data_IF_362581481385
#
_entry.id   IF_362581481385
#
_cell.length_a   1.000
_cell.length_b   1.000
_cell.length_c   1.000
_cell.angle_alpha   90.00
_cell.angle_beta   90.00
_cell.angle_gamma   90.00
#
_symmetry.space_group_name_H-M   'P 1'
#
loop_
_entity.id
_entity.type
_entity.pdbx_description
1 polymer ?
#
# COMPACT_ATOMS: atom_id res chain seq x y z
N UNK A 1 89.34 20.91 -13.57
CA UNK A 1 89.06 20.02 -14.33
C UNK A 1 88.23 18.95 -13.81
N UNK A 2 87.00 18.15 -13.97
CA UNK A 2 86.07 17.12 -13.15
C UNK A 2 85.01 17.48 -12.73
N UNK A 3 83.51 17.86 -13.73
CA UNK A 3 82.62 17.02 -13.97
C UNK A 3 81.86 16.33 -12.59
N UNK A 4 80.43 16.59 -12.70
CA UNK A 4 80.05 15.98 -11.61
C UNK A 4 78.10 16.35 -12.17
N UNK A 5 77.63 15.76 -12.80
CA UNK A 5 76.57 15.09 -13.04
C UNK A 5 75.21 15.92 -12.88
N UNK A 6 74.48 15.74 -13.88
CA UNK A 6 73.36 16.11 -14.41
C UNK A 6 72.41 15.26 -13.81
N UNK A 7 71.53 15.64 -12.60
CA UNK A 7 70.38 15.43 -12.01
C UNK A 7 68.68 15.50 -13.40
N UNK A 8 68.54 14.37 -13.70
CA UNK A 8 67.50 14.12 -14.37
C UNK A 8 66.04 13.98 -12.99
N UNK A 9 64.87 15.15 -13.53
CA UNK A 9 64.21 15.77 -12.30
C UNK A 9 63.03 13.67 -13.05
N UNK A 10 62.76 13.56 -12.25
CA UNK A 10 61.61 12.63 -12.34
C UNK A 10 60.33 12.99 -11.58
N UNK A 11 59.34 12.95 -12.28
CA UNK A 11 57.69 14.10 -11.86
C UNK A 11 57.29 12.76 -10.72
N UNK A 12 56.63 13.28 -9.59
CA UNK A 12 55.37 12.60 -9.29
C UNK A 12 54.21 12.79 -9.46
N UNK A 13 54.17 11.08 -9.59
CA UNK A 13 52.57 11.09 -10.65
C UNK A 13 52.03 10.99 -8.71
N UNK A 14 51.01 11.96 -8.87
CA UNK A 14 49.80 11.93 -7.67
C UNK A 14 48.60 10.67 -7.61
N UNK A 15 49.28 9.48 -7.25
CA UNK A 15 47.94 8.90 -7.13
C UNK A 15 46.72 9.00 -6.67
N UNK A 16 45.66 10.15 -7.54
CA UNK A 16 44.48 10.52 -6.68
C UNK A 16 43.84 8.68 -6.28
N UNK A 17 43.51 8.49 -5.68
CA UNK A 17 42.46 7.86 -4.73
C UNK A 17 41.09 8.03 -5.07
N UNK A 18 40.54 8.02 -6.22
CA UNK A 18 39.05 7.90 -6.35
C UNK A 18 38.29 6.55 -5.54
N UNK A 19 38.06 7.50 -4.36
CA UNK A 19 37.42 6.16 -3.72
C UNK A 19 35.86 6.61 -4.57
N UNK A 20 35.43 5.10 -4.86
CA UNK A 20 34.28 5.10 -6.05
C UNK A 20 32.92 5.07 -4.75
N UNK A 21 32.62 5.72 -4.37
CA UNK A 21 31.49 6.17 -3.24
C UNK A 21 30.23 5.03 -4.79
N UNK A 22 29.97 3.51 -4.38
CA UNK A 22 28.76 3.18 -4.86
C UNK A 22 27.49 3.97 -4.49
N UNK A 23 27.30 4.85 -5.15
CA UNK A 23 25.86 5.15 -5.06
C UNK A 23 24.57 3.84 -4.73
N UNK A 24 24.08 3.84 -3.75
CA UNK A 24 22.87 2.90 -3.19
C UNK A 24 21.95 2.86 -4.43
N UNK A 25 22.91 2.06 -5.82
CA UNK A 25 21.66 1.54 -6.46
C UNK A 25 20.52 0.86 -6.73
N UNK A 26 18.87 1.39 -6.63
CA UNK A 26 17.81 1.20 -6.81
C UNK A 26 18.45 -0.87 -6.93
N UNK A 27 17.98 -1.21 -6.00
CA UNK A 27 17.88 -2.58 -5.74
C UNK A 27 16.14 -3.04 -5.63
N UNK A 28 16.77 -2.94 -7.26
CA UNK A 28 15.67 -3.98 -8.21
C UNK A 28 16.02 -5.51 -7.68
N UNK A 29 15.18 -5.86 -6.76
CA UNK A 29 15.03 -7.83 -6.28
C UNK A 29 14.13 -8.11 -7.48
N UNK A 30 13.31 -7.57 -8.00
CA UNK A 30 12.47 -8.65 -9.32
C UNK A 30 13.63 -8.02 -10.61
N UNK A 31 14.68 -8.15 -10.86
CA UNK A 31 15.31 -7.79 -11.82
C UNK A 31 15.83 -9.29 -12.53
N UNK A 32 15.14 -9.51 -13.63
CA UNK A 32 15.27 -10.97 -14.27
C UNK A 32 13.85 -11.79 -14.35
N UNK A 33 13.06 -11.35 -13.51
CA UNK A 33 11.65 -11.94 -13.83
C UNK A 33 11.31 -11.50 -14.94
N UNK A 34 10.59 -12.50 -15.65
CA UNK A 34 9.98 -12.21 -16.98
C UNK A 34 8.76 -12.74 -17.02
N UNK A 35 7.50 -11.91 -18.39
CA UNK A 35 6.23 -12.55 -18.65
C UNK A 35 6.01 -13.52 -18.66
N UNK A 36 7.01 -14.71 -18.40
CA UNK A 36 7.05 -16.06 -18.90
C UNK A 36 6.68 -16.71 -17.22
N UNK A 37 7.27 -16.08 -15.95
CA UNK A 37 7.00 -16.35 -14.87
C UNK A 37 5.40 -15.55 -14.34
N UNK A 38 4.98 -14.44 -15.19
CA UNK A 38 3.72 -14.47 -15.20
C UNK A 38 2.27 -14.86 -15.80
N UNK A 39 2.70 -16.24 -16.31
CA UNK A 39 1.41 -17.16 -17.08
C UNK A 39 0.42 -16.86 -16.63
N UNK A 40 0.04 -16.43 -15.56
CA UNK A 40 -1.48 -16.81 -14.87
C UNK A 40 -2.53 -15.25 -15.35
N UNK A 41 -1.49 -13.68 -15.91
CA UNK A 41 -2.14 -12.39 -16.19
C UNK A 41 -2.09 -12.44 -17.96
N UNK A 42 -2.52 -13.11 -18.61
CA UNK A 42 -2.67 -13.00 -19.79
C UNK A 42 -3.46 -11.60 -20.32
N UNK A 43 -3.43 -10.62 -19.24
CA UNK A 43 -4.04 -9.34 -19.69
C UNK A 43 -2.98 -8.00 -19.88
N UNK A 44 -1.69 -8.84 -20.10
CA UNK A 44 -0.84 -7.76 -21.22
C UNK A 44 -1.17 -6.73 -22.37
N UNK A 45 -2.27 -5.49 -21.90
CA UNK A 45 -2.41 -4.69 -22.63
C UNK A 45 -1.22 -3.72 -22.07
N UNK A 46 -0.07 -3.34 -22.71
CA UNK A 46 0.86 -2.43 -22.92
C UNK A 46 0.58 -0.95 -23.19
N UNK A 47 -0.99 -0.62 -23.49
CA UNK A 47 -0.89 0.20 -24.56
C UNK A 47 -2.36 1.21 -23.93
N UNK A 48 -2.00 1.48 -23.11
CA UNK A 48 -3.11 2.99 -22.32
C UNK A 48 -2.02 4.05 -22.39
N UNK A 49 -2.21 5.20 -23.42
CA UNK A 49 -1.36 6.25 -22.80
C UNK A 49 -2.12 7.25 -21.74
N UNK A 50 -0.56 8.08 -21.29
CA UNK A 50 -0.51 9.10 -20.24
C UNK A 50 -2.03 9.46 -19.70
N UNK A 51 -2.55 9.05 -18.78
CA UNK A 51 -3.91 9.56 -18.10
C UNK A 51 -3.33 9.73 -16.04
N UNK A 52 -3.09 10.58 -15.64
CA UNK A 52 -2.51 10.55 -14.62
C UNK A 52 -1.79 9.77 -13.86
N UNK A 53 -0.10 9.64 -13.67
CA UNK A 53 0.31 8.91 -13.35
C UNK A 53 0.64 8.23 -11.71
N UNK A 54 -0.44 7.79 -11.23
CA UNK A 54 -1.02 7.83 -9.98
C UNK A 54 0.30 6.70 -9.43
N UNK A 55 0.98 7.12 -8.19
CA UNK A 55 2.14 6.46 -7.62
C UNK A 55 2.15 6.23 -6.19
N UNK A 56 2.49 5.77 -5.12
CA UNK A 56 2.73 5.55 -3.82
C UNK A 56 3.82 5.88 -3.30
N UNK A 57 3.13 6.52 -2.32
CA UNK A 57 4.09 7.42 -1.33
C UNK A 57 4.02 6.72 0.22
N UNK A 58 5.42 6.95 0.72
CA UNK A 58 4.70 6.63 2.13
C UNK A 58 4.70 8.24 2.68
N UNK A 59 3.62 8.45 3.30
CA UNK A 59 3.53 9.57 4.01
C UNK A 59 3.54 9.79 5.61
N UNK A 60 4.61 10.83 5.75
CA UNK A 60 4.46 11.47 7.52
C UNK A 60 4.15 12.94 7.51
N UNK A 61 3.34 13.13 8.75
CA UNK A 61 2.53 14.34 9.52
C UNK A 61 4.27 15.54 9.69
N UNK A 62 4.16 16.85 9.21
CA UNK A 62 5.19 17.65 9.37
C UNK A 62 4.96 18.25 11.00
N UNK A 63 5.62 17.80 11.14
CA UNK A 63 5.83 18.05 13.19
C UNK A 63 6.52 19.54 13.88
N UNK A 64 7.20 20.51 12.15
CA UNK A 64 7.81 21.28 12.86
C UNK A 64 7.03 22.69 13.11
N UNK A 65 7.64 23.41 13.91
CA UNK A 65 6.89 24.66 14.39
C UNK A 65 7.16 26.05 13.76
N UNK A 66 6.06 26.46 12.99
CA UNK A 66 6.40 27.45 12.28
C UNK A 66 4.95 27.88 11.56
N UNK A 67 4.76 29.43 10.85
CA UNK A 67 3.67 29.66 10.34
C UNK A 67 3.05 28.68 9.24
N UNK A 68 1.58 27.91 9.47
CA UNK A 68 1.07 27.26 8.22
C UNK A 68 1.29 28.25 6.97
N UNK A 69 0.91 27.87 5.58
CA UNK A 69 0.83 26.89 5.48
C UNK A 69 2.42 26.00 5.27
N UNK A 70 3.55 26.70 5.69
CA UNK A 70 4.90 26.27 5.42
C UNK A 70 5.38 24.98 6.42
N UNK A 71 4.68 24.81 7.34
CA UNK A 71 4.62 23.05 8.63
C UNK A 71 3.02 23.33 8.56
N UNK A 72 3.28 21.80 9.16
CA UNK A 72 2.34 21.33 9.95
C UNK A 72 1.28 20.47 9.01
N UNK A 73 1.51 20.71 7.73
CA UNK A 73 1.32 19.52 6.27
C UNK A 73 1.84 18.02 6.63
N UNK A 74 1.78 17.63 5.47
CA UNK A 74 2.39 16.02 5.00
C UNK A 74 3.62 16.31 4.30
N UNK A 75 4.79 15.49 4.85
CA UNK A 75 6.12 15.12 3.94
C UNK A 75 5.84 13.81 3.15
N UNK A 76 5.74 13.57 1.87
CA UNK A 76 5.81 12.32 0.99
C UNK A 76 7.37 12.12 0.39
N UNK A 77 7.31 10.61 0.28
CA UNK A 77 8.27 10.06 0.04
C UNK A 77 7.84 8.88 -0.77
N UNK A 78 8.54 8.88 -2.11
CA UNK A 78 7.87 7.72 -3.18
C UNK A 78 8.47 6.44 -2.82
N UNK A 79 8.09 5.25 -2.85
CA UNK A 79 7.74 4.23 -2.03
C UNK A 79 9.00 3.27 -3.23
N UNK A 80 9.86 2.62 -2.90
CA UNK A 80 11.01 2.31 -3.28
C UNK A 80 11.93 2.91 -4.71
N UNK A 81 12.14 4.00 -3.99
CA UNK A 81 12.59 4.87 -5.10
C UNK A 81 13.76 6.02 -3.87
N UNK A 82 14.44 6.71 -4.17
CA UNK A 82 15.26 7.63 -3.18
C UNK A 82 15.14 8.91 -3.70
N UNK A 83 14.41 9.05 -4.57
CA UNK A 83 13.99 10.37 -4.56
C UNK A 83 12.45 10.45 -5.34
N UNK A 84 12.13 11.54 -4.93
CA UNK A 84 10.54 12.10 -5.48
C UNK A 84 10.23 13.18 -5.97
N UNK A 85 9.79 13.13 -7.00
CA UNK A 85 9.11 14.36 -8.05
C UNK A 85 8.23 15.29 -7.75
N UNK A 86 8.60 16.50 -6.94
CA UNK A 86 7.66 17.19 -6.44
C UNK A 86 6.88 17.84 -7.16
N UNK A 87 5.62 18.86 -6.84
CA UNK A 87 4.62 19.74 -7.59
C UNK A 87 5.73 20.09 -8.94
N UNK A 88 6.23 21.19 -8.19
CA UNK A 88 7.29 22.09 -9.41
C UNK A 88 7.68 21.37 -10.19
N UNK A 89 8.40 20.16 -10.13
CA UNK A 89 8.69 19.12 -10.93
C UNK A 89 10.48 18.73 -10.39
N UNK A 90 10.87 19.33 -9.47
CA UNK A 90 12.40 19.12 -8.69
C UNK A 90 11.96 17.95 -8.15
N UNK A 91 13.44 16.89 -8.08
CA UNK A 91 13.21 15.72 -7.28
C UNK A 91 14.04 15.97 -6.27
N UNK A 92 13.61 15.58 -5.12
CA UNK A 92 13.84 15.73 -3.73
C UNK A 92 13.61 14.58 -2.74
N UNK A 93 14.29 13.55 -1.90
CA UNK A 93 14.13 13.01 -1.05
C UNK A 93 12.84 12.43 -0.65
N UNK A 94 12.25 13.63 -0.42
CA UNK A 94 10.70 13.77 0.17
C UNK A 94 9.71 15.32 -0.24
N UNK A 95 8.72 15.28 -0.54
CA UNK A 95 8.07 16.40 -1.26
C UNK A 95 7.07 17.17 0.03
N UNK A 96 7.45 18.49 0.44
CA UNK A 96 6.43 18.96 1.83
C UNK A 96 4.78 19.34 0.93
N UNK A 97 4.20 19.28 1.61
CA UNK A 97 2.51 18.97 0.98
C UNK A 97 1.82 20.18 2.47
N UNK A 98 1.12 20.92 2.43
CA UNK A 98 0.23 21.57 3.68
C UNK A 98 -1.31 21.35 3.12
N UNK A 99 -1.37 20.35 2.15
CA UNK A 99 -3.01 20.13 2.21
C UNK A 99 -3.11 18.59 1.06
N UNK A 100 -4.36 17.86 1.99
CA UNK A 100 -4.19 16.13 1.14
C UNK A 100 -5.63 17.07 0.49
N UNK A 101 -6.19 17.01 -0.53
CA UNK A 101 -6.97 16.56 -0.98
C UNK A 101 -7.28 15.04 -1.54
N UNK A 102 -9.12 15.03 -1.04
CA UNK A 102 -9.60 13.88 -1.12
C UNK A 102 -10.52 13.42 -1.79
N UNK A 103 -10.75 14.53 -2.72
CA UNK A 103 -12.05 14.81 -3.45
C UNK A 103 -11.93 13.76 -4.82
N UNK A 104 -10.57 12.99 -4.92
CA UNK A 104 -10.70 12.04 -5.90
C UNK A 104 -10.60 10.29 -4.92
N UNK A 105 -10.64 10.31 -3.80
CA UNK A 105 -10.90 9.11 -3.29
C UNK A 105 -11.86 8.39 -2.79
N UNK A 106 -12.72 9.28 -2.84
CA UNK A 106 -14.03 8.79 -1.85
C UNK A 106 -14.02 8.43 -0.48
N UNK A 107 -13.11 8.69 -0.05
CA UNK A 107 -12.72 8.36 1.68
C UNK A 107 -13.88 9.36 2.71
N UNK A 108 -14.24 9.13 3.64
CA UNK A 108 -15.10 9.57 4.62
C UNK A 108 -14.01 10.36 5.43
N UNK A 109 -14.48 11.61 6.57
CA UNK A 109 -13.63 12.44 6.97
C UNK A 109 -13.14 11.62 8.31
N UNK A 110 -13.91 10.58 8.67
CA UNK A 110 -13.51 9.69 10.07
C UNK A 110 -12.20 8.71 9.45
N UNK A 111 -12.05 8.14 7.94
CA UNK A 111 -10.92 7.71 7.38
C UNK A 111 -9.96 8.90 7.29
N UNK A 112 -9.98 9.50 6.76
CA UNK A 112 -9.28 10.51 6.44
C UNK A 112 -8.20 10.86 7.45
N UNK A 113 -9.42 11.19 8.80
CA UNK A 113 -8.81 11.54 10.03
C UNK A 113 -7.73 10.27 10.34
N UNK A 114 -8.54 9.04 10.36
CA UNK A 114 -7.33 8.14 10.79
C UNK A 114 -5.96 8.03 9.75
N UNK A 115 -6.08 8.06 8.60
CA UNK A 115 -4.73 7.93 7.81
C UNK A 115 -3.85 10.00 8.03
N UNK A 116 -4.51 10.66 8.56
CA UNK A 116 -3.77 12.02 9.47
C UNK A 116 -3.30 11.68 10.94
N UNK A 117 -4.04 10.86 11.47
CA UNK A 117 -3.19 10.64 12.79
C UNK A 117 -2.49 9.47 12.84
N UNK A 118 -2.32 8.40 11.61
CA UNK A 118 -1.32 7.43 11.16
C UNK A 118 0.08 8.18 10.76
N UNK A 119 -0.38 9.10 10.35
CA UNK A 119 0.84 9.75 9.36
C UNK A 119 1.51 10.67 10.71
N UNK A 120 0.84 11.26 11.41
CA UNK A 120 1.12 11.86 12.30
C UNK A 120 2.50 11.14 13.31
N UNK A 121 1.91 10.09 13.37
CA UNK A 121 2.53 8.83 14.23
C UNK A 121 3.99 8.62 13.33
N UNK A 122 3.81 8.27 12.03
CA UNK A 122 5.20 7.91 11.30
C UNK A 122 6.29 9.27 11.39
N UNK A 123 5.92 10.11 11.70
CA UNK A 123 6.96 11.47 11.98
C UNK A 123 7.76 11.10 13.60
N UNK A 124 7.02 10.33 14.73
CA UNK A 124 8.27 10.21 15.88
C UNK A 124 8.20 8.94 15.91
N UNK A 125 7.44 7.82 15.03
CA UNK A 125 8.46 6.56 15.11
C UNK A 125 9.06 6.33 13.45
N UNK A 126 10.38 5.17 13.80
CA UNK A 126 10.97 4.75 12.68
C UNK A 126 9.91 3.69 11.75
N UNK A 127 10.61 4.13 10.41
CA UNK A 127 9.60 2.50 9.74
C UNK A 127 8.61 3.45 8.93
N UNK A 128 7.85 3.30 8.12
CA UNK A 128 6.73 3.49 6.78
C UNK A 128 5.28 3.23 7.76
N UNK A 129 4.11 3.97 8.17
CA UNK A 129 3.29 3.78 9.07
C UNK A 129 1.98 4.07 8.21
N UNK A 130 1.87 4.88 6.76
CA UNK A 130 0.89 4.75 6.11
C UNK A 130 2.04 4.99 4.69
N UNK A 131 0.80 5.19 3.82
CA UNK A 131 0.84 4.49 2.49
C UNK A 131 -0.17 5.34 1.52
N UNK A 132 0.02 6.61 0.64
CA UNK A 132 -1.11 7.03 -0.02
C UNK A 132 -0.83 6.66 -1.77
N UNK A 133 -1.75 6.61 -2.67
CA UNK A 133 -1.75 6.37 -4.03
C UNK A 133 -1.96 7.93 -4.13
N UNK A 134 -1.47 8.32 -5.51
CA UNK A 134 -2.19 9.57 -5.76
C UNK A 134 -1.06 10.46 -6.34
N UNK A 135 -1.29 12.01 -6.77
CA UNK A 135 -0.18 12.91 -7.57
C UNK A 135 0.15 14.03 -6.86
N UNK A 136 0.46 14.59 -7.14
CA UNK A 136 0.88 15.94 -6.64
C UNK A 136 -0.18 17.09 -7.70
N UNK A 137 -0.43 18.13 -7.16
CA UNK A 137 -1.05 18.89 -7.87
C UNK A 137 -0.90 20.42 -7.73
N UNK A 138 -1.02 22.04 -7.83
CA UNK A 138 -1.28 23.07 -7.76
C UNK A 138 -2.34 23.43 -6.54
N UNK A 139 -2.08 24.05 -5.68
CA UNK A 139 -2.88 24.59 -4.24
C UNK A 139 -4.37 25.80 -5.16
N UNK A 140 -3.71 26.36 -6.13
CA UNK A 140 -4.42 27.82 -6.58
C UNK A 140 -3.40 28.72 -6.50
N UNK A 141 -3.80 29.64 -7.21
CA UNK A 141 -3.13 31.09 -7.24
C UNK A 141 -3.96 31.80 -6.27
N UNK A 142 -4.64 31.71 -5.91
CA UNK A 142 -5.21 32.89 -4.86
C UNK A 142 -4.54 32.00 -3.32
N UNK A 143 -4.88 31.11 -3.13
CA UNK A 143 -4.16 30.79 -1.68
C UNK A 143 -2.46 31.14 -0.95
N UNK A 144 -2.85 31.51 0.13
CA UNK A 144 -1.78 31.72 0.76
C UNK A 144 -0.02 30.33 0.71
N UNK A 145 0.54 30.66 0.08
CA UNK A 145 1.71 29.25 -0.05
C UNK A 145 1.54 29.01 -1.57
N UNK A 146 0.64 29.53 -2.71
CA UNK A 146 0.56 29.19 -3.91
C UNK A 146 1.62 28.54 -4.49
N UNK A 147 2.95 28.60 -4.31
CA UNK A 147 3.60 27.89 -4.27
C UNK A 147 4.52 26.65 -3.99
N UNK A 148 3.25 26.32 -2.69
CA UNK A 148 3.34 24.93 -2.68
C UNK A 148 2.79 23.77 -3.36
N UNK A 149 2.91 22.82 -3.26
CA UNK A 149 1.50 22.03 -3.80
C UNK A 149 0.83 21.36 -3.07
N UNK A 150 -0.18 21.04 -3.35
CA UNK A 150 -1.57 20.10 -2.33
C UNK A 150 -1.50 18.60 -3.23
N UNK A 151 -1.51 17.90 -2.25
CA UNK A 151 -1.56 16.12 -2.42
C UNK A 151 -3.13 15.54 -2.81
N UNK A 152 -2.87 15.14 -4.19
CA UNK A 152 -4.60 14.23 -4.49
C UNK A 152 -4.21 12.90 -4.24
N UNK A 153 -4.99 12.47 -3.32
CA UNK A 153 -5.10 11.35 -2.44
C UNK A 153 -6.38 10.57 -3.57
N UNK A 154 -5.78 8.93 -3.76
CA UNK A 154 -6.59 7.95 -4.67
C UNK A 154 -6.88 7.26 -3.50
N UNK A 155 -5.83 6.54 -3.06
CA UNK A 155 -5.64 5.35 -2.36
C UNK A 155 -5.39 5.55 -0.71
N UNK A 156 -5.90 4.93 0.45
CA UNK A 156 -4.84 5.02 1.53
C UNK A 156 -4.47 3.84 1.88
N UNK A 157 -3.64 3.57 2.96
CA UNK A 157 -3.38 1.99 3.18
C UNK A 157 -2.39 2.57 4.61
N UNK A 158 -2.48 1.88 5.74
CA UNK A 158 -2.31 1.77 7.07
C UNK A 158 -1.70 0.33 7.38
N UNK A 159 -0.52 0.70 7.86
CA UNK A 159 0.66 -0.37 8.76
C UNK A 159 -0.24 -1.50 9.42
N UNK A 160 -0.18 -2.53 9.44
CA UNK A 160 -0.86 -3.54 10.96
C UNK A 160 -0.32 -3.59 11.64
N UNK A 161 0.73 -3.33 12.31
CA UNK A 161 2.16 -3.48 13.48
C UNK A 161 2.82 -2.42 13.48
N UNK A 162 3.11 -2.21 14.98
CA UNK A 162 4.37 -1.59 15.31
C UNK A 162 5.24 -1.98 14.79
N UNK A 163 5.91 -2.87 14.33
CA UNK A 163 7.61 -2.79 13.74
C UNK A 163 7.89 -2.11 12.77
N UNK A 164 9.12 -2.01 13.14
CA UNK A 164 9.72 -1.38 11.56
C UNK A 164 10.04 -1.92 10.71
N UNK A 165 9.68 -1.25 9.55
CA UNK A 165 8.83 -1.18 8.21
C UNK A 165 10.50 -1.52 7.52
N UNK A 166 10.68 -2.34 6.89
CA UNK A 166 12.06 -2.28 5.67
C UNK A 166 12.04 -3.32 4.96
N UNK A 167 12.72 -3.35 3.41
CA UNK A 167 13.02 -4.20 2.42
C UNK A 167 11.88 -3.03 1.62
N UNK A 168 11.58 -4.31 0.55
CA UNK A 168 10.76 -3.64 -1.07
C UNK A 168 9.14 -4.02 -0.59
N UNK A 169 8.71 -2.55 -0.93
CA UNK A 169 7.16 -2.64 -0.92
C UNK A 169 6.52 -3.47 -1.93
N UNK A 170 5.95 -4.46 -2.09
CA UNK A 170 5.58 -4.79 -3.13
C UNK A 170 3.47 -4.89 -2.82
N UNK A 171 2.61 -4.62 -3.73
CA UNK A 171 1.33 -5.09 -3.64
C UNK A 171 1.18 -7.00 -4.40
N UNK A 172 1.00 -7.73 -2.84
CA UNK A 172 0.24 -9.06 -2.87
C UNK A 172 -0.99 -9.55 -2.95
N UNK A 173 -1.52 -10.08 -4.04
CA UNK A 173 -2.47 -10.88 -4.23
C UNK A 173 -2.79 -11.85 -4.33
N UNK A 174 -3.84 -12.66 -3.82
CA UNK A 174 -4.15 -14.43 -4.20
C UNK A 174 -4.22 -14.11 -6.25
N UNK A 175 -3.70 -15.31 -6.98
CA UNK A 175 -3.33 -15.25 -8.36
C UNK A 175 -4.64 -16.43 -8.80
N UNK A 176 -5.72 -16.99 -7.91
CA UNK A 176 -6.28 -18.02 -8.16
C UNK A 176 -5.88 -19.52 -8.23
N UNK A 177 -4.49 -19.69 -9.07
CA UNK A 177 -3.54 -21.00 -8.25
C UNK A 177 -3.90 -21.60 -7.91
N UNK A 178 -4.33 -23.25 -7.41
CA UNK A 178 -3.91 -24.42 -6.55
C UNK A 178 -3.55 -24.83 -6.70
N UNK A 179 -2.34 -25.46 -6.41
CA UNK A 179 -1.71 -26.93 -6.79
C UNK A 179 -1.92 -27.88 -5.66
N UNK A 180 -1.84 -29.31 -6.81
CA UNK A 180 -1.87 -30.27 -5.71
C UNK A 180 -0.61 -30.97 -5.12
N UNK A 181 0.29 -30.02 -5.30
CA UNK A 181 1.91 -30.27 -4.52
C UNK A 181 2.48 -29.14 -4.25
N UNK A 182 3.68 -28.38 -3.13
CA UNK A 182 4.20 -27.75 -2.51
C UNK A 182 5.51 -27.31 -3.63
N UNK A 183 6.11 -26.18 -3.47
CA UNK A 183 5.47 -24.96 -3.00
C UNK A 183 4.62 -24.24 -4.43
N UNK A 184 3.70 -23.91 -3.89
CA UNK A 184 2.82 -23.33 -4.56
C UNK A 184 2.86 -21.93 -4.90
N UNK A 185 3.04 -21.59 -6.13
CA UNK A 185 3.09 -20.00 -6.53
C UNK A 185 1.98 -19.20 -6.84
N UNK A 186 0.48 -19.26 -5.54
CA UNK A 186 -0.54 -18.74 -5.66
C UNK A 186 -0.98 -17.69 -5.05
N UNK A 187 0.39 -16.73 -5.37
CA UNK A 187 0.41 -15.39 -4.74
C UNK A 187 0.96 -14.19 -5.84
N UNK A 188 0.47 -13.63 -6.43
CA UNK A 188 1.15 -12.43 -7.26
C UNK A 188 1.55 -11.60 -6.32
N UNK A 189 3.04 -10.80 -6.36
CA UNK A 189 3.64 -9.92 -6.00
C UNK A 189 3.62 -9.04 -7.11
N UNK A 190 3.47 -7.74 -6.48
CA UNK A 190 3.81 -6.25 -7.85
C UNK A 190 4.79 -5.16 -7.07
N UNK A 191 6.02 -5.49 -7.59
CA UNK A 191 6.45 -3.94 -6.74
C UNK A 191 5.62 -2.26 -7.02
N UNK A 192 5.88 -2.13 -6.19
CA UNK A 192 5.05 -0.50 -6.12
C UNK A 192 6.22 0.61 -7.01
N UNK A 193 5.58 1.03 -7.93
CA UNK A 193 6.13 2.17 -8.70
C UNK A 193 7.30 1.61 -9.69
N UNK A 194 7.19 0.19 -9.85
CA UNK A 194 7.44 -0.44 -11.29
C UNK A 194 6.38 -1.11 -11.70
N UNK A 195 6.77 -1.87 -13.01
CA UNK A 195 6.08 -2.77 -13.64
C UNK A 195 6.32 -4.21 -13.35
N UNK A 196 7.21 -4.85 -12.39
CA UNK A 196 7.62 -5.90 -12.29
C UNK A 196 6.59 -6.74 -11.38
N UNK A 197 6.71 -8.02 -11.49
CA UNK A 197 5.88 -9.08 -10.95
C UNK A 197 6.10 -10.26 -10.98
N UNK A 198 6.18 -10.87 -9.99
CA UNK A 198 6.69 -12.38 -10.00
C UNK A 198 5.32 -13.51 -9.23
N UNK A 199 5.22 -14.48 -9.24
CA UNK A 199 4.41 -15.32 -8.41
C UNK A 199 5.33 -15.72 -7.25
N UNK A 200 4.99 -15.81 -5.89
CA UNK A 200 5.54 -16.20 -4.84
C UNK A 200 4.45 -17.42 -4.09
N UNK A 201 5.14 -18.48 -3.68
CA UNK A 201 4.55 -19.40 -2.95
C UNK A 201 4.27 -19.56 -0.94
N UNK A 202 4.60 -18.53 -0.68
CA UNK A 202 4.87 -18.54 0.53
C UNK A 202 5.21 -16.54 1.18
N UNK A 203 4.39 -16.05 2.53
CA UNK A 203 5.07 -14.65 2.52
C UNK A 203 5.97 -15.12 4.87
N UNK A 204 6.61 -15.18 5.22
CA UNK A 204 6.97 -14.83 6.13
C UNK A 204 7.02 -13.88 6.82
N UNK A 205 6.02 -14.19 8.05
CA UNK A 205 5.42 -13.00 9.33
C UNK A 205 6.35 -12.74 10.21
N UNK A 206 7.37 -13.63 10.33
CA UNK A 206 8.21 -13.37 11.50
C UNK A 206 8.81 -12.50 12.37
N UNK A 207 9.24 -11.44 11.06
CA UNK A 207 9.33 -9.99 11.44
C UNK A 207 8.51 -9.00 11.20
N UNK A 208 7.01 -9.58 11.72
CA UNK A 208 5.90 -8.95 11.31
C UNK A 208 5.71 -8.31 12.58
N UNK A 209 5.98 -8.62 13.37
CA UNK A 209 5.75 -8.55 14.92
C UNK A 209 3.98 -8.75 15.06
N UNK A 210 3.12 -9.19 14.19
CA UNK A 210 1.82 -9.76 14.27
C UNK A 210 1.95 -11.24 14.93
N UNK A 211 0.59 -11.26 15.80
CA UNK A 211 -0.13 -12.63 16.01
C UNK A 211 -0.31 -13.45 14.80
N UNK A 212 -0.54 -14.88 15.52
CA UNK A 212 -0.96 -15.88 14.34
C UNK A 212 -2.46 -15.29 13.55
N UNK A 213 -3.52 -15.03 14.55
CA UNK A 213 -4.41 -14.89 14.63
C UNK A 213 -4.62 -13.56 13.65
N UNK A 214 -3.66 -12.25 13.64
CA UNK A 214 -3.75 -11.52 13.01
C UNK A 214 -3.23 -11.55 11.81
N UNK A 215 -2.10 -12.73 11.45
CA UNK A 215 -1.79 -12.99 10.48
C UNK A 215 -2.63 -13.86 9.61
N UNK A 216 -3.56 -14.68 9.93
CA UNK A 216 -4.93 -15.13 9.63
C UNK A 216 -5.57 -14.54 8.70
N UNK A 217 -5.91 -13.12 9.50
CA UNK A 217 -6.73 -12.10 8.93
C UNK A 217 -6.42 -11.43 7.71
N UNK A 218 -4.64 -11.14 7.66
CA UNK A 218 -4.55 -10.61 6.62
C UNK A 218 -4.24 -11.50 5.94
N UNK A 219 -4.39 -12.76 5.49
CA UNK A 219 -4.32 -13.53 5.00
C UNK A 219 -5.18 -13.72 3.88
N UNK A 220 -7.27 -13.12 4.57
CA UNK A 220 -8.29 -13.44 4.02
C UNK A 220 -7.90 -12.33 2.98
N UNK A 221 -7.17 -11.17 3.66
CA UNK A 221 -6.97 -9.70 2.65
C UNK A 221 -6.57 -9.97 1.26
N UNK A 222 -5.48 -11.13 1.06
CA UNK A 222 -4.75 -11.34 0.41
C UNK A 222 -5.85 -11.81 -1.07
N UNK A 223 -7.02 -12.49 -0.58
CA UNK A 223 -8.02 -12.56 -1.73
C UNK A 223 -9.07 -11.58 -2.10
N UNK A 224 -9.09 -10.54 -1.09
CA UNK A 224 -10.23 -9.32 -1.73
C UNK A 224 -9.37 -8.41 -2.86
N UNK A 225 -10.41 -7.48 -3.63
CA UNK A 225 -10.09 -6.43 -5.02
C UNK A 225 -8.73 -5.74 -4.33
N UNK A 226 -8.83 -5.48 -3.38
CA UNK A 226 -7.67 -4.70 -2.57
C UNK A 226 -6.22 -4.86 -2.54
N UNK A 227 -6.20 -6.58 -2.41
CA UNK A 227 -4.83 -7.32 -1.42
C UNK A 227 -4.52 -6.62 -0.53
N UNK A 228 -3.26 -6.73 -0.18
CA UNK A 228 -2.45 -6.31 0.98
C UNK A 228 -1.24 -5.27 0.26
N UNK A 229 -0.49 -4.39 0.84
CA UNK A 229 0.92 -4.19 0.61
C UNK A 229 1.46 -4.85 1.48
N UNK A 230 2.84 -5.26 1.29
CA UNK A 230 4.08 -5.78 2.48
C UNK A 230 5.43 -5.28 2.16
N UNK A 231 5.81 -5.08 3.03
CA UNK A 231 7.13 -4.52 3.25
C UNK A 231 8.13 -5.75 3.76
N UNK A 232 9.31 -6.14 3.07
CA UNK A 232 10.31 -6.69 3.27
C UNK A 232 10.84 -7.55 2.30
N UNK A 233 11.76 -9.05 1.78
CA UNK A 233 12.86 -9.36 1.10
C UNK A 233 12.58 -10.29 0.65
N UNK A 234 12.72 -10.78 -0.71
CA UNK A 234 12.78 -11.88 -1.18
C UNK A 234 13.72 -12.99 -0.96
N UNK A 235 12.97 -14.47 -0.77
CA UNK A 235 13.66 -15.47 -0.24
C UNK A 235 13.45 -16.93 -1.38
N UNK A 236 14.24 -17.56 -1.26
CA UNK A 236 14.00 -18.82 -1.64
C UNK A 236 14.50 -20.31 -0.95
N UNK A 237 13.38 -20.63 -1.14
CA UNK A 237 13.41 -22.02 -0.04
C UNK A 237 12.38 -23.44 -1.12
N UNK A 238 12.88 -24.22 -0.51
CA UNK A 238 12.69 -25.74 -1.11
C UNK A 238 11.42 -26.54 -0.11
N UNK A 239 10.58 -26.98 -0.58
CA UNK A 239 10.14 -28.63 -0.22
C UNK A 239 10.49 -29.00 -0.89
N UNK A 240 10.63 -30.93 -0.54
CA UNK A 240 10.63 -31.88 -1.10
C UNK A 240 11.79 -32.10 -2.50
N UNK A 241 12.72 -30.90 -2.36
CA UNK A 241 13.66 -30.46 -3.36
C UNK A 241 13.19 -29.85 -4.25
N UNK A 242 11.47 -29.77 -4.30
CA UNK A 242 11.22 -28.60 -5.61
C UNK A 242 11.46 -27.19 -4.86
N UNK A 243 11.76 -25.91 -5.69
CA UNK A 243 11.96 -25.14 -5.29
C UNK A 243 10.77 -24.08 -5.52
N UNK A 244 10.48 -22.95 -4.38
CA UNK A 244 9.73 -21.84 -4.09
C UNK A 244 10.74 -20.43 -4.27
N UNK A 245 9.78 -19.52 -4.36
CA UNK A 245 9.66 -18.39 -4.30
C UNK A 245 9.32 -17.91 -3.32
N UNK A 246 9.47 -16.54 -2.12
CA UNK A 246 8.67 -16.01 -0.76
C UNK A 246 9.57 -14.83 -0.97
N UNK A 247 8.69 -14.39 0.34
CA UNK A 247 8.69 -13.06 0.57
C UNK A 247 8.71 -12.69 2.30
N UNK A 248 9.79 -12.08 2.40
CA UNK A 248 9.21 -11.81 4.35
C UNK A 248 8.44 -10.32 4.29
N UNK A 249 7.52 -10.56 5.50
CA UNK A 249 6.87 -9.89 5.70
C UNK A 249 7.15 -8.54 7.20
N UNK A 250 7.99 -7.89 6.80
CA UNK A 250 8.25 -6.91 8.08
C UNK A 250 7.33 -5.68 8.26
N UNK A 251 6.26 -5.33 7.98
CA UNK A 251 4.91 -4.94 7.89
C UNK A 251 3.60 -5.04 6.88
N UNK A 252 2.65 -5.35 7.25
CA UNK A 252 1.65 -5.03 6.32
C UNK A 252 0.58 -3.85 6.44
N UNK A 253 -0.02 -3.51 5.41
CA UNK A 253 -0.45 -2.67 4.83
C UNK A 253 -1.96 -2.91 4.74
N UNK A 254 -2.75 -2.47 5.35
CA UNK A 254 -4.57 -2.88 4.91
C UNK A 254 -5.09 -1.34 4.13
N UNK A 255 -5.63 -1.91 3.02
CA UNK A 255 -6.38 -0.56 2.32
C UNK A 255 -7.47 0.17 3.79
N UNK A 256 -7.51 1.52 3.62
CA UNK A 256 -7.93 2.22 4.59
C UNK A 256 -9.37 2.20 3.21
N UNK A 257 -10.24 1.95 3.78
CA UNK A 257 -11.77 1.75 3.25
C UNK A 257 -12.73 2.77 3.95
N UNK A 258 -14.07 3.33 3.30
CA UNK A 258 -15.08 3.48 4.29
C UNK A 258 -15.66 2.44 4.81
N UNK A 259 -16.09 2.49 6.13
CA UNK A 259 -16.49 1.37 6.81
C UNK A 259 -17.81 1.33 5.42
N UNK A 260 -17.72 0.03 5.54
CA UNK A 260 -19.11 -0.88 4.47
C UNK A 260 -20.51 0.09 5.27
N UNK A 261 -21.20 0.74 4.53
CA UNK A 261 -22.34 1.80 5.77
C UNK A 261 -22.55 0.64 6.48
N UNK A 262 -22.88 1.03 8.12
CA UNK A 262 -23.01 2.09 7.92
C UNK A 262 -22.67 2.64 9.75
N UNK A 263 -22.68 3.93 9.48
CA UNK A 263 -23.02 4.63 11.07
C UNK A 263 -23.57 3.72 12.26
N UNK A 264 -22.21 2.61 12.75
CA UNK A 264 -22.62 1.53 13.39
C UNK A 264 -23.79 1.14 12.99
N UNK A 265 -24.10 0.44 12.26
CA UNK A 265 -24.39 -0.73 12.06
C UNK A 265 -23.32 -2.15 10.73
N UNK A 266 -23.96 -3.44 11.79
CA UNK A 266 -22.86 -4.40 11.19
C UNK A 266 -23.90 -5.36 10.79
N UNK A 267 -23.39 -5.98 9.42
CA UNK A 267 -24.20 -7.45 9.18
C UNK A 267 -23.74 -8.14 10.05
N UNK A 268 -24.48 -9.64 10.48
CA UNK A 268 -24.45 -10.33 11.23
C UNK A 268 -25.67 -11.27 11.14
N UNK A 269 -25.45 -12.52 11.94
CA UNK A 269 -25.99 -13.64 11.67
C UNK A 269 -25.56 -14.82 10.66
N UNK A 270 -26.00 -15.96 11.00
CA UNK A 270 -24.59 -17.34 10.25
C UNK A 270 -25.22 -17.24 9.04
N UNK A 271 -26.20 -16.31 8.52
CA UNK A 271 -26.46 -16.11 7.18
C UNK A 271 -26.37 -15.21 6.25
N UNK A 272 -25.87 -14.14 7.22
CA UNK A 272 -25.66 -12.81 6.96
C UNK A 272 -27.26 -11.78 6.86
N UNK A 273 -27.78 -12.06 7.47
CA UNK A 273 -29.24 -12.14 7.48
C UNK A 273 -29.96 -10.83 8.36
N UNK A 274 -28.57 -10.74 9.21
CA UNK A 274 -29.21 -9.89 10.17
C UNK A 274 -28.63 -8.32 9.68
N UNK A 275 -29.38 -7.08 9.91
CA UNK A 275 -28.59 -5.95 9.99
C UNK A 275 -28.91 -5.29 11.62
N UNK A 276 -27.45 -4.67 12.21
CA UNK A 276 -27.69 -3.94 13.86
C UNK A 276 -27.02 -3.26 14.21
N UNK A 277 -27.17 -2.72 15.19
CA UNK A 277 -26.18 -1.94 15.64
C UNK A 277 -24.73 -2.71 16.92
N UNK A 278 -24.77 -3.85 16.32
CA UNK A 278 -24.39 -4.79 17.12
C UNK A 278 -23.39 -5.12 16.61
N UNK A 279 -21.93 -5.38 16.86
CA UNK A 279 -21.16 -6.39 16.05
C UNK A 279 -20.67 -7.45 16.70
N UNK A 280 -20.68 -8.51 15.52
CA UNK A 280 -20.97 -9.96 16.10
C UNK A 280 -22.07 -10.41 16.18
N UNK A 281 -23.43 -10.84 15.97
CA UNK A 281 -24.60 -10.84 16.33
C UNK A 281 -24.37 -12.52 15.63
N UNK A 282 -24.72 -13.14 16.73
CA UNK A 282 -25.46 -14.47 15.71
C UNK A 282 -26.63 -15.22 15.83
N UNK A 283 -27.33 -15.35 15.07
CA UNK A 283 -28.49 -15.95 14.67
C UNK A 283 -28.17 -17.88 15.13
N UNK A 284 -29.22 -18.47 14.60
CA UNK A 284 -29.23 -20.22 14.86
C UNK A 284 -28.99 -20.33 13.01
N UNK A 285 -28.20 -21.14 13.14
CA UNK A 285 -27.73 -21.51 11.77
C UNK A 285 -28.32 -22.21 10.62
N UNK A 286 -30.06 -21.76 10.98
CA UNK A 286 -30.99 -22.23 9.76
C UNK A 286 -30.52 -21.47 8.54
N UNK A 287 -31.00 -21.92 7.29
CA UNK A 287 -31.05 -21.79 6.30
C UNK A 287 -31.99 -21.68 5.49
N UNK A 288 -32.69 -20.40 5.17
CA UNK A 288 -33.97 -19.73 4.30
C UNK A 288 -34.01 -18.78 3.12
N UNK A 289 -34.40 -19.19 2.02
CA UNK A 289 -34.38 -19.01 0.91
C UNK A 289 -34.05 -17.55 0.75
N UNK A 290 -35.53 -16.43 1.58
CA UNK A 290 -35.36 -15.08 1.86
C UNK A 290 -33.82 -14.46 2.70
N UNK A 291 -32.78 -15.29 2.89
CA UNK A 291 -31.36 -14.75 3.56
C UNK A 291 -30.53 -14.42 1.97
N UNK A 292 -30.57 -15.08 1.01
CA UNK A 292 -30.01 -14.76 -0.06
C UNK A 292 -30.29 -13.49 -0.71
N UNK A 293 -31.74 -12.89 -0.25
CA UNK A 293 -31.99 -11.84 -0.60
C UNK A 293 -30.72 -10.51 0.16
N UNK A 294 -30.79 -11.00 1.64
CA UNK A 294 -29.77 -9.99 2.03
C UNK A 294 -28.74 -9.96 1.95
N UNK A 295 -27.77 -10.99 1.15
CA UNK A 295 -26.77 -10.69 0.77
C UNK A 295 -25.65 -9.54 -0.32
N UNK A 296 -26.51 -9.39 -0.75
CA UNK A 296 -26.67 -7.73 -2.10
C UNK A 296 -27.23 -6.88 -1.35
N UNK A 297 -27.80 -6.79 -0.04
CA UNK A 297 -28.88 -5.54 0.24
C UNK A 297 -27.89 -4.75 1.25
N UNK A 298 -28.19 -3.37 1.50
CA UNK A 298 -27.51 -2.71 2.00
C UNK A 298 -28.01 -2.31 3.51
N UNK A 299 -26.75 -2.89 4.53
CA UNK A 299 -27.02 -2.44 5.83
C UNK A 299 -26.94 -1.13 6.60
N UNK A 300 -27.80 -0.21 6.45
CA UNK A 300 -28.13 1.42 7.22
C UNK A 300 -28.59 1.52 8.54
N UNK A 301 -28.38 2.25 9.09
CA UNK A 301 -28.95 3.47 9.99
C UNK A 301 -29.99 4.18 9.28
N UNK A 302 -31.51 3.52 9.47
CA UNK A 302 -32.54 3.98 8.69
C UNK A 302 -32.96 5.39 9.22
N UNK A 303 -34.37 5.88 8.66
CA UNK A 303 -34.78 7.58 9.08
C UNK A 303 -35.09 7.20 10.41
N UNK A 304 -35.50 6.33 10.99
CA UNK A 304 -36.17 5.68 12.50
C UNK A 304 -35.18 6.01 13.34
N UNK A 305 -33.55 5.71 12.96
CA UNK A 305 -32.65 5.64 13.71
C UNK A 305 -31.88 4.72 14.23
N UNK A 306 -32.89 3.42 13.37
CA UNK A 306 -32.74 1.69 13.96
C UNK A 306 -31.43 0.91 12.81
N UNK A 307 -30.95 0.39 12.94
CA UNK A 307 -30.10 -0.15 11.90
C UNK A 307 -30.93 -0.87 11.09
N UNK A 308 -31.35 -1.22 9.95
CA UNK A 308 -31.99 -2.10 9.32
C UNK A 308 -31.36 -2.07 7.63
N UNK A 309 -31.94 -3.40 6.79
CA UNK A 309 -31.33 -3.35 5.54
C UNK A 309 -32.54 -2.46 5.00
N UNK A 310 -31.75 -1.55 4.22
CA UNK A 310 -32.60 -0.38 2.70
C UNK A 310 -33.40 -1.28 2.21
N UNK A 311 -34.42 -0.62 2.12
CA UNK A 311 -35.58 -0.99 1.21
C UNK A 311 -35.12 -0.84 0.02
N UNK A 312 -34.55 -1.42 -1.34
CA UNK A 312 -34.34 -1.57 -2.33
C UNK A 312 -35.73 -1.96 -3.64
N UNK A 313 -36.59 -1.66 -4.45
CA UNK A 313 -36.69 -2.41 -5.63
C UNK A 313 -36.82 -4.10 -5.80
N UNK A 314 -35.50 -4.30 -5.98
CA UNK A 314 -34.46 -5.51 -6.17
C UNK A 314 -34.58 -6.36 -4.40
N UNK A 315 -34.61 -5.96 -3.79
CA UNK A 315 -34.80 -6.58 -1.81
C UNK A 315 -36.12 -6.89 -2.04
N UNK A 316 -36.20 -5.85 -2.41
CA UNK A 316 -38.40 -6.14 -2.11
C UNK A 316 -38.84 -7.29 -3.48
N UNK A 317 -37.99 -6.99 -4.04
CA UNK A 317 -39.20 -8.03 -5.34
C UNK A 317 -38.30 -9.94 -4.87
N UNK A 318 -36.88 -9.30 -4.55
CA UNK A 318 -36.40 -10.78 -4.13
C UNK A 318 -36.92 -11.55 -3.22
N UNK A 319 -37.58 -10.74 -1.54
CA UNK A 319 -38.65 -10.87 -0.70
C UNK A 319 -39.75 -11.33 -0.70
N UNK A 320 -40.33 -10.90 -1.95
CA UNK A 320 -41.38 -11.31 -2.15
C UNK A 320 -41.63 -12.76 -2.73
N UNK A 321 -40.70 -13.66 -3.47
CA UNK A 321 -40.60 -14.34 -4.26
C UNK A 321 -39.97 -15.46 -3.41
N UNK A 322 -39.46 -15.55 -2.37
CA UNK A 322 -38.75 -16.55 -1.58
C UNK A 322 -39.61 -16.81 -0.08
#
# INVERSE_FOLDING_TARGET
MRSFITKAALPLLSISFFTACATPGEYDELAGETAEDDAANADGKADQAADGVYTYFAIKGDVRRCASPYCGGQFLSRLNRTTTVCHNGQSAAQCYTPELDFSESGLDQAVQDKLRATASEASIAPGVKAIVRGRFAKLGSSKVGAELGRFVVTEAWVAQSGAVTDGVFVKVKDNGLRCIAAPCPSMNEKALNTARSANIADVDWSDSGLSDEQVGELGYKMFEESGLIIAGDRFNFKISGRPGKGRTATNAFVRLENAAASEGCFVGGCSSQICSDQEGVISTCEWRAEYACYQAATCERQATGECGWTPTPELNTCLAVN
#
